data_IF_654163383390
#
_entry.id   IF_654163383390
#
_cell.length_a   1.000
_cell.length_b   1.000
_cell.length_c   1.000
_cell.angle_alpha   90.00
_cell.angle_beta   90.00
_cell.angle_gamma   90.00
#
_symmetry.space_group_name_H-M   'P 1'
#
loop_
_entity.id
_entity.type
_entity.pdbx_description
1 polymer ?
#
# COMPACT_ATOMS: atom_id res chain seq x y z
N UNK A 1 -10.77 18.29 -9.02
CA UNK A 1 -12.18 17.45 -8.92
C UNK A 1 -11.67 17.19 -6.96
N UNK A 2 -12.43 16.39 -6.22
CA UNK A 2 -11.64 16.08 -4.65
C UNK A 2 -11.32 14.73 -4.91
N UNK A 3 -9.68 14.69 -4.16
CA UNK A 3 -9.03 13.06 -4.19
C UNK A 3 -9.89 12.27 -3.47
N UNK A 4 -11.29 12.46 -2.39
CA UNK A 4 -11.63 11.27 -2.06
C UNK A 4 -12.86 10.85 -3.06
N UNK A 5 -13.05 11.89 -4.15
CA UNK A 5 -13.91 11.59 -5.25
C UNK A 5 -13.28 10.50 -5.83
N UNK A 6 -11.94 10.71 -6.11
CA UNK A 6 -11.04 10.56 -7.69
C UNK A 6 -11.10 8.73 -6.90
N UNK A 7 -10.46 8.70 -5.40
CA UNK A 7 -10.51 6.97 -5.10
C UNK A 7 -11.68 6.22 -5.01
N UNK A 8 -12.77 6.89 -4.48
CA UNK A 8 -14.02 6.30 -4.43
C UNK A 8 -14.17 5.57 -6.15
N UNK A 9 -14.45 6.51 -7.36
CA UNK A 9 -14.65 6.18 -8.59
C UNK A 9 -13.49 5.26 -8.96
N UNK A 10 -12.22 5.49 -8.43
CA UNK A 10 -11.16 4.68 -9.39
C UNK A 10 -11.42 2.90 -8.30
N UNK A 11 -11.85 2.88 -7.48
CA UNK A 11 -12.43 1.78 -6.59
C UNK A 11 -13.57 1.06 -7.35
N UNK A 12 -15.13 1.96 -7.78
CA UNK A 12 -15.66 1.74 -8.40
C UNK A 12 -15.69 1.28 -10.07
N UNK A 13 -14.69 1.75 -10.45
CA UNK A 13 -14.18 1.28 -11.76
C UNK A 13 -14.01 -0.30 -12.26
N UNK A 14 -12.75 -0.40 -10.89
CA UNK A 14 -12.36 -1.72 -10.59
C UNK A 14 -13.43 -2.64 -10.29
N UNK A 15 -14.51 -2.23 -9.71
CA UNK A 15 -15.37 -3.21 -8.49
C UNK A 15 -16.83 -3.81 -9.88
N UNK A 16 -16.85 -2.76 -11.23
CA UNK A 16 -17.31 -2.77 -12.17
C UNK A 16 -17.21 -1.48 -13.45
N UNK A 17 -16.55 -2.09 -13.90
CA UNK A 17 -16.32 -1.08 -15.59
C UNK A 17 -17.25 -0.80 -16.22
N UNK A 18 -18.12 0.20 -15.66
CA UNK A 18 -19.32 0.71 -16.54
C UNK A 18 -19.94 -0.53 -16.87
N UNK A 19 -20.34 -1.30 -16.36
CA UNK A 19 -21.46 -2.91 -16.15
C UNK A 19 -20.61 -4.13 -15.12
N UNK A 20 -21.33 -4.68 -15.21
CA UNK A 20 -21.22 -6.32 -14.33
C UNK A 20 -19.70 -6.70 -14.88
N UNK A 21 -18.52 -6.28 -15.40
CA UNK A 21 -17.48 -6.92 -15.80
C UNK A 21 -16.40 -6.04 -14.38
N UNK A 22 -16.10 -6.61 -13.11
CA UNK A 22 -14.88 -6.96 -12.16
C UNK A 22 -14.15 -6.62 -12.45
N UNK A 23 -12.43 -6.15 -12.22
CA UNK A 23 -11.67 -6.87 -11.81
C UNK A 23 -11.58 -8.19 -11.33
N UNK A 24 -10.94 -9.39 -12.08
CA UNK A 24 -10.66 -10.72 -11.54
C UNK A 24 -9.08 -11.07 -11.35
N UNK A 25 -9.02 -11.64 -10.34
CA UNK A 25 -7.16 -11.43 -10.09
C UNK A 25 -6.69 -13.06 -11.37
N UNK A 26 -6.06 -13.52 -11.56
CA UNK A 26 -5.51 -14.11 -12.85
C UNK A 26 -4.73 -15.14 -12.05
N UNK A 27 -4.51 -16.32 -13.08
CA UNK A 27 -3.96 -17.56 -12.87
C UNK A 27 -2.46 -17.65 -12.66
N UNK A 28 -1.90 -16.52 -13.61
CA UNK A 28 -0.77 -15.70 -13.73
C UNK A 28 -0.25 -14.78 -13.89
N UNK A 29 0.99 -14.35 -14.38
CA UNK A 29 1.46 -12.76 -15.05
C UNK A 29 0.89 -12.55 -16.44
N UNK A 30 0.06 -12.80 -16.93
CA UNK A 30 -0.43 -12.51 -18.26
C UNK A 30 -1.61 -11.92 -18.40
N UNK A 31 -1.81 -11.06 -18.95
CA UNK A 31 -3.29 -9.96 -19.11
C UNK A 31 -3.13 -9.13 -17.75
N UNK A 32 -2.18 -9.03 -17.20
CA UNK A 32 -2.87 -8.52 -15.78
C UNK A 32 -3.33 -6.45 -16.16
N UNK A 33 -3.59 -6.45 -16.76
CA UNK A 33 -4.30 -4.94 -16.90
C UNK A 33 -5.95 -5.70 -17.40
N UNK A 34 -5.86 -6.46 -18.11
CA UNK A 34 -7.36 -6.95 -18.75
C UNK A 34 -8.11 -7.34 -17.18
N UNK A 35 -9.37 -6.82 -17.24
CA UNK A 35 -10.38 -7.15 -15.97
C UNK A 35 -10.51 -8.87 -16.15
N UNK A 36 -10.94 -9.44 -17.36
CA UNK A 36 -11.46 -10.72 -16.94
C UNK A 36 -10.44 -11.78 -17.31
N UNK A 37 -9.74 -11.75 -18.50
CA UNK A 37 -8.63 -12.73 -19.36
C UNK A 37 -7.96 -13.11 -18.32
N UNK A 38 -7.25 -14.38 -18.74
CA UNK A 38 -6.59 -15.18 -17.42
C UNK A 38 -7.12 -14.95 -16.46
N UNK A 39 -8.71 -15.34 -15.68
CA UNK A 39 -8.79 -15.19 -14.60
C UNK A 39 -8.67 -16.73 -14.29
N UNK A 40 -8.45 -16.69 -13.19
CA UNK A 40 -8.30 -17.77 -12.22
C UNK A 40 -7.65 -17.94 -10.54
N UNK A 41 -7.49 -18.63 -9.81
CA UNK A 41 -7.17 -18.71 -8.25
C UNK A 41 -6.28 -18.53 -7.91
N UNK A 42 -5.40 -17.28 -8.35
CA UNK A 42 -4.12 -17.73 -7.82
C UNK A 42 -2.98 -16.68 -7.32
N UNK A 43 -4.04 -15.44 -7.04
CA UNK A 43 -4.12 -14.24 -6.43
C UNK A 43 -2.75 -13.44 -7.50
N UNK A 44 -2.77 -13.32 -8.63
CA UNK A 44 -1.82 -12.51 -9.83
C UNK A 44 -2.77 -11.39 -10.02
N UNK A 45 -2.17 -9.86 -9.65
CA UNK A 45 -2.74 -8.90 -10.00
C UNK A 45 -1.96 -7.84 -10.37
N UNK A 46 -2.14 -7.02 -10.85
CA UNK A 46 -1.99 -5.32 -11.89
C UNK A 46 -1.05 -5.06 -10.63
N UNK A 47 -2.50 -5.00 -9.61
CA UNK A 47 -1.54 -4.20 -7.86
C UNK A 47 -0.72 -4.34 -7.55
N UNK A 48 -0.27 -5.95 -7.35
CA UNK A 48 0.83 -6.37 -6.75
C UNK A 48 2.04 -6.10 -7.62
N UNK A 49 1.76 -6.01 -9.19
CA UNK A 49 2.87 -5.96 -10.59
C UNK A 49 2.89 -4.56 -9.81
N UNK A 50 2.39 -2.87 -10.00
CA UNK A 50 2.46 -2.03 -9.76
C UNK A 50 3.35 -1.58 -8.83
N UNK A 51 2.41 -2.04 -7.54
CA UNK A 51 3.46 -2.06 -6.35
C UNK A 51 4.81 -2.83 -6.35
N UNK A 52 5.02 -3.36 -7.11
CA UNK A 52 6.01 -3.84 -6.90
C UNK A 52 7.16 -2.83 -7.52
N UNK A 53 6.99 -1.85 -8.97
CA UNK A 53 7.08 -1.22 -9.90
C UNK A 53 7.60 0.36 -8.98
N UNK A 54 6.28 0.30 -8.35
CA UNK A 54 6.95 1.46 -7.42
C UNK A 54 8.01 0.87 -5.66
N UNK A 55 8.96 -0.18 -6.06
CA UNK A 55 9.96 -0.46 -5.18
C UNK A 55 9.66 -1.09 -3.98
N UNK A 56 8.14 -1.16 -3.70
CA UNK A 56 7.16 -1.74 -2.53
C UNK A 56 6.91 -3.43 -2.89
N UNK A 57 6.74 -4.15 -1.90
CA UNK A 57 6.69 -5.41 -1.68
C UNK A 57 4.93 -5.37 -2.29
N UNK A 58 4.75 -5.63 -3.39
CA UNK A 58 3.54 -5.99 -4.08
C UNK A 58 2.91 -7.58 -3.87
N UNK A 59 3.61 -8.92 -3.42
CA UNK A 59 3.24 -9.96 -3.00
C UNK A 59 2.53 -10.58 -4.01
N UNK A 60 2.89 -10.69 -5.51
CA UNK A 60 2.07 -11.22 -6.43
C UNK A 60 2.13 -13.27 -5.74
N UNK A 61 1.09 -13.70 -5.99
CA UNK A 61 0.67 -14.69 -5.31
C UNK A 61 -0.03 -14.74 -4.31
N UNK A 62 -0.11 -14.13 -3.23
CA UNK A 62 -0.79 -13.72 -1.80
C UNK A 62 -1.72 -12.82 -1.73
N UNK A 63 -2.49 -13.54 -0.82
CA UNK A 63 -3.89 -12.17 -0.57
C UNK A 63 -3.69 -11.01 -0.63
N UNK A 64 -4.25 -10.41 -1.60
CA UNK A 64 -4.62 -8.69 -2.23
C UNK A 64 -4.75 -7.63 -1.81
N UNK A 65 -5.96 -8.12 -1.22
CA UNK A 65 -6.80 -7.07 -0.38
C UNK A 65 -6.50 -5.54 -0.11
N UNK A 66 -5.23 -6.20 0.79
CA UNK A 66 -4.21 -5.00 1.74
C UNK A 66 -3.96 -3.96 0.40
N UNK A 67 -2.76 -5.01 -0.17
CA UNK A 67 -2.36 -4.34 -1.46
C UNK A 67 -2.99 -3.83 -2.35
N UNK A 68 -4.14 -4.30 -2.49
CA UNK A 68 -5.34 -3.01 -3.71
C UNK A 68 -5.38 -2.09 -2.70
N UNK A 69 -5.60 -1.75 -1.66
CA UNK A 69 -6.54 -0.45 -1.15
C UNK A 69 -4.64 -0.10 -0.63
N UNK A 70 -3.93 -0.36 -1.00
CA UNK A 70 -2.84 0.94 -0.62
C UNK A 70 -2.35 1.18 -2.45
N UNK A 71 -2.47 0.18 -3.48
CA UNK A 71 -2.48 0.56 -4.52
C UNK A 71 -3.42 1.81 -4.75
N UNK A 72 -4.66 1.67 -4.48
CA UNK A 72 -5.39 2.76 -4.74
C UNK A 72 -4.67 4.35 -4.47
N UNK A 73 -4.59 3.94 -3.20
CA UNK A 73 -4.02 5.46 -2.22
C UNK A 73 -2.67 5.43 -2.86
N UNK A 74 -1.47 4.99 -3.15
CA UNK A 74 -0.71 5.42 -4.54
C UNK A 74 -1.22 5.98 -5.56
N UNK A 75 -2.68 5.72 -6.49
CA UNK A 75 -2.52 6.21 -6.99
C UNK A 75 -3.46 7.97 -7.31
N UNK A 76 -3.63 7.91 -5.93
CA UNK A 76 -5.02 8.96 -5.50
C UNK A 76 -3.50 9.95 -4.57
N UNK A 77 -2.67 10.10 -3.77
CA UNK A 77 -2.20 10.84 -3.26
C UNK A 77 -0.32 10.22 -3.40
N UNK A 78 -0.28 9.58 -4.10
CA UNK A 78 1.38 9.20 -4.36
C UNK A 78 1.80 8.30 -3.27
N UNK A 79 2.81 7.50 -3.46
CA UNK A 79 3.53 6.51 -2.68
C UNK A 79 3.73 6.99 -1.20
N UNK A 80 4.05 8.33 -0.75
CA UNK A 80 5.02 8.87 0.54
C UNK A 80 3.65 8.66 1.49
N UNK A 81 2.44 9.12 0.93
CA UNK A 81 1.11 9.44 1.75
C UNK A 81 0.54 8.15 1.48
N UNK A 82 0.81 7.25 0.60
CA UNK A 82 -0.01 5.92 1.00
C UNK A 82 0.91 5.48 2.13
N UNK A 83 2.02 4.93 2.20
CA UNK A 83 2.71 4.71 3.37
C UNK A 83 2.59 5.03 4.65
N UNK A 84 2.72 6.27 4.81
CA UNK A 84 2.22 7.58 5.96
C UNK A 84 0.77 7.02 6.49
N UNK A 85 -0.49 6.48 5.68
CA UNK A 85 -2.07 5.73 5.97
C UNK A 85 -1.48 4.41 6.78
N UNK A 86 -0.91 3.56 5.58
CA UNK A 86 -0.83 2.00 5.61
C UNK A 86 0.19 1.32 6.44
N UNK A 87 1.03 2.21 6.89
CA UNK A 87 2.56 1.87 7.18
C UNK A 87 3.42 0.69 6.26
N UNK A 88 4.58 0.38 6.78
CA UNK A 88 5.50 -0.37 5.56
C UNK A 88 5.07 -1.45 5.77
N UNK A 89 3.98 -2.00 6.47
CA UNK A 89 3.46 -3.48 6.71
C UNK A 89 2.14 -3.40 5.60
N UNK A 90 2.25 -2.94 5.00
CA UNK A 90 0.73 -2.11 4.36
C UNK A 90 -0.20 -3.50 3.68
N UNK A 91 0.87 -4.54 3.10
CA UNK A 91 0.24 -6.09 2.58
C UNK A 91 -0.10 -6.80 3.81
N UNK A 92 -0.36 -6.16 4.63
CA UNK A 92 -0.91 -7.23 5.90
C UNK A 92 -1.72 -6.23 6.60
N UNK A 93 -3.08 -6.57 6.74
CA UNK A 93 -4.00 -6.45 7.39
C UNK A 93 -4.02 -5.87 8.89
N UNK A 94 -3.64 -6.98 9.63
CA UNK A 94 -3.29 -6.58 11.08
C UNK A 94 -1.66 -5.58 10.96
N UNK A 95 -1.14 -5.48 10.40
CA UNK A 95 0.18 -4.45 10.55
C UNK A 95 -0.59 -3.16 10.36
N UNK A 96 -1.43 -3.13 8.97
CA UNK A 96 -2.10 -1.52 8.89
C UNK A 96 -2.60 -1.03 10.25
N UNK A 97 -3.95 -2.46 10.63
CA UNK A 97 -4.18 -1.76 12.14
C UNK A 97 -3.69 -1.48 13.31
N UNK A 98 -2.29 -2.37 13.53
CA UNK A 98 -1.12 -1.90 14.48
C UNK A 98 -0.62 -0.40 14.04
N UNK A 99 -0.50 -0.26 12.71
CA UNK A 99 -0.18 1.14 12.19
C UNK A 99 -1.13 2.39 12.66
N UNK A 100 -2.37 2.05 12.12
CA UNK A 100 -3.24 2.75 12.65
C UNK A 100 -3.96 3.50 13.98
N UNK A 101 -3.24 2.42 14.75
CA UNK A 101 -3.51 2.70 16.18
C UNK A 101 -2.61 3.60 16.92
N UNK A 102 -1.14 2.88 16.60
CA UNK A 102 -0.16 3.82 16.90
C UNK A 102 -0.06 5.07 16.34
N UNK A 103 -0.77 5.61 15.10
CA UNK A 103 -0.71 6.72 14.91
C UNK A 103 -2.11 7.39 15.21
N UNK A 104 -2.73 7.58 16.02
CA UNK A 104 -4.10 7.68 16.35
C UNK A 104 -4.91 7.60 15.10
N UNK A 105 -4.84 7.41 13.97
CA UNK A 105 -5.71 7.23 13.02
C UNK A 105 -7.15 5.96 13.20
N UNK A 106 -6.93 5.01 13.97
CA UNK A 106 -7.61 3.72 14.27
C UNK A 106 -9.02 4.28 15.05
N UNK A 107 -10.37 4.19 14.55
CA UNK A 107 -11.43 4.85 15.35
C UNK A 107 -12.35 3.24 15.04
N UNK A 108 -13.68 3.76 15.81
CA UNK A 108 -14.85 2.57 15.88
C UNK A 108 -15.83 2.98 14.95
N UNK A 109 -16.25 4.15 14.43
CA UNK A 109 -17.30 4.80 13.40
C UNK A 109 -16.44 4.98 12.25
N UNK A 110 -17.80 4.73 11.26
CA UNK A 110 -17.15 4.81 9.35
C UNK A 110 -16.97 6.20 9.39
N UNK A 111 -16.16 6.39 8.25
CA UNK A 111 -15.61 7.35 7.46
C UNK A 111 -16.06 7.36 5.94
N UNK A 112 -16.53 8.35 5.37
CA UNK A 112 -15.89 8.32 3.71
C UNK A 112 -15.11 8.20 3.48
N UNK A 113 -14.21 6.96 2.53
CA UNK A 113 -13.14 6.78 2.45
C UNK A 113 -12.17 6.45 3.55
N UNK A 114 -13.18 5.98 4.44
CA UNK A 114 -11.76 5.45 5.34
C UNK A 114 -11.58 3.88 4.99
N UNK A 115 -10.60 3.46 5.46
CA UNK A 115 -10.06 1.89 5.44
C UNK A 115 -11.03 1.00 6.17
N UNK A 116 -11.81 0.13 6.17
CA UNK A 116 -12.27 -0.73 6.82
C UNK A 116 -11.72 -1.98 7.36
N UNK A 117 -11.58 -2.93 8.08
CA UNK A 117 -10.94 -3.71 8.25
C UNK A 117 -11.91 -5.33 9.50
N UNK A 118 -12.05 -6.47 8.47
CA UNK A 118 -12.86 -7.40 9.21
C UNK A 118 -11.98 -8.29 9.36
N UNK A 119 -12.67 -9.19 11.02
CA UNK A 119 -12.74 -10.82 10.90
C UNK A 119 -10.92 -10.65 11.66
N UNK A 120 -11.10 -9.74 12.77
CA UNK A 120 -9.59 -9.69 13.08
C UNK A 120 -8.17 -9.52 12.43
N UNK A 121 -8.25 -8.48 11.13
CA UNK A 121 -7.50 -8.21 10.54
C UNK A 121 -7.12 -9.46 9.33
N UNK A 122 -8.19 -9.88 8.92
CA UNK A 122 -8.09 -11.45 7.83
C UNK A 122 -8.68 -10.32 6.43
N UNK A 123 -9.39 -9.59 6.40
CA UNK A 123 -9.82 -8.61 5.12
C UNK A 123 -9.29 -7.25 5.83
N UNK A 124 -9.71 -6.24 4.19
CA UNK A 124 -9.56 -4.78 4.72
C UNK A 124 -10.19 -4.69 3.17
N UNK A 125 -11.25 -3.09 3.20
CA UNK A 125 -11.80 -2.94 2.09
C UNK A 125 -11.70 -1.31 2.17
N UNK A 126 -12.54 -0.54 1.38
CA UNK A 126 -12.54 0.96 1.87
C UNK A 126 -13.96 1.75 1.74
N UNK A 127 -14.48 2.48 2.54
CA UNK A 127 -15.63 3.36 2.64
C UNK A 127 -16.25 3.66 1.27
N UNK A 128 -17.06 3.64 1.05
CA UNK A 128 -17.68 4.23 -0.25
C UNK A 128 -19.02 5.22 0.48
N UNK A 129 -19.46 4.89 1.25
CA UNK A 129 -20.18 5.43 1.62
C UNK A 129 -21.26 4.97 3.06
N UNK A 130 -21.74 5.66 3.65
CA UNK A 130 -22.60 5.00 5.20
C UNK A 130 -24.07 5.91 5.26
N UNK A 131 -24.88 4.69 6.12
CA UNK A 131 -25.93 5.46 6.34
C UNK A 131 -26.02 5.07 8.12
N UNK A 132 -27.67 5.70 8.75
CA UNK A 132 -27.61 4.92 10.33
C UNK A 132 -27.73 3.03 9.94
N UNK A 133 -27.33 2.42 8.86
CA UNK A 133 -27.91 0.99 9.59
C UNK A 133 -26.65 0.38 8.24
N UNK A 134 -26.04 1.06 7.50
CA UNK A 134 -25.40 0.58 6.49
C UNK A 134 -23.77 1.05 6.05
N UNK A 135 -22.99 0.18 6.05
CA UNK A 135 -21.53 0.76 5.69
C UNK A 135 -21.83 0.04 3.93
N UNK A 136 -21.27 1.20 2.89
CA UNK A 136 -20.72 0.15 1.70
C UNK A 136 -19.59 0.46 1.40
N UNK A 137 -18.84 -0.65 0.96
CA UNK A 137 -17.56 -0.95 0.42
C UNK A 137 -16.81 -1.05 -0.86
N UNK A 138 -15.78 -0.80 -0.94
CA UNK A 138 -14.72 -1.52 -2.36
C UNK A 138 -14.02 -2.21 -1.67
N UNK A 139 -13.99 -3.51 -2.34
CA UNK A 139 -12.75 -4.33 -1.20
C UNK A 139 -12.32 -5.40 -2.60
N UNK A 140 -10.85 -5.79 -2.78
CA UNK A 140 -10.38 -6.11 -3.70
C UNK A 140 -9.89 -8.10 -2.70
N UNK A 141 -9.76 -8.58 -3.64
CA UNK A 141 -9.73 -9.90 -3.13
C UNK A 141 -11.11 -10.61 -2.61
N UNK A 142 -12.24 -10.38 -2.80
CA UNK A 142 -13.15 -10.47 -2.21
C UNK A 142 -14.22 -11.20 -3.70
N UNK A 143 -15.87 -11.51 -3.43
CA UNK A 143 -16.17 -12.41 -4.23
C UNK A 143 -17.68 -11.63 -4.09
N UNK A 144 -18.80 -11.77 -4.89
CA UNK A 144 -20.29 -11.21 -4.97
C UNK A 144 -21.07 -11.78 -3.89
N UNK A 145 -20.46 -13.00 -2.84
CA UNK A 145 -21.16 -13.49 -1.72
C UNK A 145 -21.52 -12.69 -1.12
N UNK A 146 -22.45 -13.10 -0.46
CA UNK A 146 -22.75 -11.88 0.84
C UNK A 146 -21.87 -12.16 1.48
N UNK A 147 -21.67 -11.40 2.61
CA UNK A 147 -21.20 -11.02 3.91
C UNK A 147 -19.69 -11.11 3.50
N UNK A 148 -18.66 -11.00 4.50
CA UNK A 148 -17.26 -10.95 4.03
C UNK A 148 -16.48 -12.07 3.33
N UNK A 149 -16.09 -11.82 2.34
CA UNK A 149 -15.24 -12.91 2.08
C UNK A 149 -13.82 -12.38 1.70
N UNK A 150 -13.02 -12.93 2.56
CA UNK A 150 -11.40 -13.23 2.36
C UNK A 150 -11.01 -14.04 1.16
N UNK A 151 -10.42 -13.67 0.23
CA UNK A 151 -10.21 -14.73 -0.77
C UNK A 151 -10.78 -14.90 -2.11
N UNK A 152 -12.18 -13.84 -2.18
CA UNK A 152 -12.71 -14.57 -3.50
C UNK A 152 -12.04 -13.97 -4.78
N UNK A 153 -11.05 -13.50 -5.19
CA UNK A 153 -10.82 -13.52 -6.42
C UNK A 153 -11.18 -12.09 -7.25
N UNK A 154 -11.87 -11.42 -7.00
CA UNK A 154 -12.23 -10.21 -7.47
C UNK A 154 -12.43 -8.79 -6.66
N UNK A 155 -12.53 -7.73 -7.43
CA UNK A 155 -12.83 -6.44 -6.60
C UNK A 155 -14.17 -6.26 -7.23
N UNK A 156 -14.90 -6.03 -5.47
CA UNK A 156 -16.44 -5.71 -5.87
C UNK A 156 -16.67 -4.55 -4.89
N UNK A 157 -17.77 -4.05 -4.83
CA UNK A 157 -18.90 -3.41 -4.37
C UNK A 157 -19.85 -4.14 -3.20
N UNK A 158 -19.72 -3.93 -1.80
CA UNK A 158 -20.37 -5.15 -1.00
C UNK A 158 -20.96 -4.01 -0.03
N UNK A 159 -21.80 -4.35 0.71
CA UNK A 159 -22.83 -3.64 1.84
C UNK A 159 -22.62 -4.32 3.50
N UNK A 160 -22.96 -4.02 4.54
CA UNK A 160 -22.52 -4.52 5.92
C UNK A 160 -23.13 -3.60 6.58
N UNK A 161 -24.38 -4.40 7.74
CA UNK A 161 -24.55 -3.71 8.76
C UNK A 161 -23.55 -2.75 9.68
N UNK A 162 -24.19 -1.96 10.70
CA UNK A 162 -23.23 -1.25 11.10
C UNK A 162 -22.27 -1.93 11.94
N UNK A 163 -23.41 -2.68 13.04
CA UNK A 163 -23.36 -3.34 13.93
C UNK A 163 -22.59 -4.65 13.81
N UNK A 164 -22.10 -5.35 12.75
CA UNK A 164 -21.86 -6.84 12.02
C UNK A 164 -20.48 -6.72 12.51
N UNK A 165 -20.97 -7.64 13.49
CA UNK A 165 -19.50 -8.12 14.51
C UNK A 165 -18.46 -8.95 13.79
N UNK A 166 -18.26 -8.79 12.40
CA UNK A 166 -17.20 -8.77 11.22
C UNK A 166 -16.18 -7.61 11.33
N UNK A 167 -16.92 -6.55 11.70
CA UNK A 167 -16.38 -5.58 11.46
C UNK A 167 -15.14 -5.16 12.59
N UNK A 168 -14.02 -4.66 12.54
CA UNK A 168 -12.95 -4.67 13.72
C UNK A 168 -12.91 -2.98 13.88
N UNK A 169 -12.99 -2.15 12.97
CA UNK A 169 -12.63 -0.76 12.79
C UNK A 169 -12.47 -0.81 12.05
N UNK A 170 -12.22 0.77 11.55
CA UNK A 170 -11.74 2.11 10.59
C UNK A 170 -10.41 2.27 10.62
N UNK A 171 -9.54 2.81 9.35
CA UNK A 171 -8.46 3.78 9.71
C UNK A 171 -8.87 5.07 8.70
N UNK A 172 -9.46 6.35 9.49
CA UNK A 172 -9.53 7.03 9.16
C UNK A 172 -8.21 8.02 8.05
N UNK A 173 -8.56 8.83 7.11
CA UNK A 173 -8.01 9.26 5.99
C UNK A 173 -8.37 10.69 6.27
N UNK A 174 -7.65 11.49 5.83
CA UNK A 174 -7.83 12.84 5.75
C UNK A 174 -7.19 13.06 4.05
N UNK A 175 -8.18 12.98 3.22
CA UNK A 175 -7.95 13.42 1.85
C UNK A 175 -7.66 14.69 1.13
N UNK A 176 -7.61 16.12 2.29
CA UNK A 176 -7.05 16.98 1.56
C UNK A 176 -7.43 17.78 0.37
N UNK A 177 -6.61 18.47 -0.59
CA UNK A 177 -6.99 19.02 -1.51
C UNK A 177 -6.38 19.04 -2.96
N UNK A 178 -4.65 18.31 -2.77
CA UNK A 178 -3.96 17.84 -3.48
C UNK A 178 -3.29 16.50 -3.49
N UNK A 179 -3.06 15.84 -4.59
CA UNK A 179 -1.93 14.81 -4.41
C UNK A 179 -1.02 15.21 -5.29
N UNK A 180 0.08 13.86 -4.67
CA UNK A 180 1.56 14.22 -4.49
C UNK A 180 2.14 13.02 -5.56
N UNK A 181 2.00 13.62 -7.15
CA UNK A 181 2.24 12.71 -8.22
C UNK A 181 3.98 12.27 -8.32
N UNK A 182 4.19 13.78 -8.04
CA UNK A 182 5.99 13.42 -8.26
C UNK A 182 6.90 12.18 -7.46
N UNK A 183 6.19 11.67 -6.32
CA UNK A 183 6.76 10.79 -5.35
C UNK A 183 6.53 9.03 -6.20
N UNK A 184 5.79 9.22 -6.83
CA UNK A 184 5.59 7.82 -7.94
C UNK A 184 6.30 8.00 -9.39
N UNK A 185 6.77 8.82 -10.28
CA UNK A 185 6.84 9.32 -10.77
C UNK A 185 8.65 8.90 -10.43
N UNK A 186 9.39 9.38 -9.45
CA UNK A 186 10.93 8.99 -8.98
C UNK A 186 10.69 7.49 -8.72
N UNK A 187 9.22 6.84 -7.68
CA UNK A 187 9.29 5.40 -7.52
C UNK A 187 10.06 4.82 -8.68
N UNK A 188 9.34 4.69 -9.95
CA UNK A 188 9.30 4.04 -11.23
C UNK A 188 10.89 4.10 -11.66
N UNK A 189 11.56 4.72 -11.63
CA UNK A 189 12.85 5.26 -12.46
C UNK A 189 13.58 4.83 -11.53
N UNK A 190 13.57 4.40 -9.65
CA UNK A 190 14.48 3.89 -9.05
C UNK A 190 15.55 2.81 -9.74
N UNK A 191 16.64 2.72 -9.49
CA UNK A 191 17.64 1.27 -9.94
C UNK A 191 17.42 0.72 -8.92
N UNK A 192 17.41 -0.77 -9.01
CA UNK A 192 17.59 -1.70 -8.30
C UNK A 192 18.82 -2.56 -8.15
N UNK A 193 19.70 -1.94 -9.10
CA UNK A 193 21.04 -2.90 -9.10
C UNK A 193 22.32 -1.79 -8.14
N UNK A 194 22.72 -2.87 -7.07
CA UNK A 194 23.81 -1.72 -6.56
C UNK A 194 25.05 -1.40 -7.61
N UNK A 195 25.70 -0.51 -7.63
CA UNK A 195 26.49 0.77 -7.65
C UNK A 195 27.73 0.88 -7.04
N UNK A 196 27.62 0.57 -5.96
CA UNK A 196 28.72 0.66 -4.81
C UNK A 196 28.11 0.36 -3.43
N UNK A 197 29.40 -0.22 -2.47
CA UNK A 197 28.97 -0.20 -1.58
C UNK A 197 29.28 0.84 -0.48
N UNK A 198 28.39 1.49 0.60
CA UNK A 198 28.32 2.51 1.30
C UNK A 198 28.42 1.73 3.02
N UNK A 199 29.61 1.82 3.82
CA UNK A 199 29.62 2.45 5.55
C UNK A 199 28.61 3.33 5.90
N UNK A 200 28.26 2.22 6.88
CA UNK A 200 27.54 3.49 7.76
C UNK A 200 28.02 4.01 9.03
N UNK A 201 27.58 5.44 9.25
CA UNK A 201 28.82 5.70 9.98
C UNK A 201 27.74 6.65 11.45
N UNK A 202 26.58 6.34 11.52
CA UNK A 202 25.89 6.77 12.26
C UNK A 202 25.80 5.53 13.61
N UNK A 203 25.37 5.81 14.76
CA UNK A 203 25.50 4.98 15.97
C UNK A 203 24.60 3.99 15.26
N UNK A 204 23.18 4.66 15.19
CA UNK A 204 21.36 3.65 14.70
C UNK A 204 21.37 5.18 13.50
N UNK A 205 20.95 4.30 12.28
CA UNK A 205 20.48 4.90 11.47
C UNK A 205 19.20 4.27 10.65
N UNK A 206 17.89 4.68 10.94
CA UNK A 206 16.60 3.91 10.53
C UNK A 206 16.33 3.97 8.83
N UNK A 207 15.94 3.13 8.28
CA UNK A 207 15.87 2.18 6.92
C UNK A 207 14.57 2.74 6.57
N UNK A 208 14.20 3.29 6.24
CA UNK A 208 13.06 3.99 5.74
C UNK A 208 12.16 3.26 4.29
N UNK A 209 10.54 3.37 4.63
CA UNK A 209 10.10 3.16 3.29
C UNK A 209 9.93 4.00 2.07
N UNK A 210 10.18 5.42 2.34
CA UNK A 210 10.59 6.28 1.17
C UNK A 210 11.51 7.20 1.71
N UNK A 211 12.20 8.48 1.01
CA UNK A 211 12.94 9.30 0.97
C UNK A 211 13.03 10.33 1.98
N UNK A 212 12.39 10.31 3.52
CA UNK A 212 11.46 11.12 4.19
C UNK A 212 11.55 11.23 5.48
N UNK A 213 12.05 12.18 6.75
CA UNK A 213 12.11 11.68 8.19
C UNK A 213 10.85 10.69 8.97
N UNK A 214 10.04 11.35 8.10
CA UNK A 214 8.04 10.91 8.56
C UNK A 214 7.93 9.55 8.24
N UNK A 215 8.87 9.05 7.06
CA UNK A 215 8.15 7.62 6.36
C UNK A 215 8.27 6.36 7.66
N UNK A 216 7.54 5.40 7.39
CA UNK A 216 7.62 4.17 8.20
C UNK A 216 8.80 3.83 8.12
N UNK A 217 9.54 2.67 9.00
CA UNK A 217 10.59 1.90 9.12
C UNK A 217 10.12 0.99 8.14
N UNK A 218 11.04 0.14 7.55
CA UNK A 218 10.66 -1.13 6.67
C UNK A 218 11.07 -2.14 7.62
N UNK A 219 10.13 -3.26 7.91
CA UNK A 219 9.67 -3.65 8.87
C UNK A 219 11.09 -4.57 9.13
N UNK A 220 11.38 -5.56 7.63
CA UNK A 220 12.26 -6.31 8.12
C UNK A 220 14.30 -6.46 8.80
N UNK A 221 14.07 -4.78 8.10
CA UNK A 221 15.47 -4.30 8.20
C UNK A 221 15.44 -2.55 9.02
N UNK A 222 14.77 -2.52 9.93
CA UNK A 222 14.46 -1.13 10.49
C UNK A 222 15.72 -0.42 10.72
N UNK A 223 16.62 -1.02 10.86
CA UNK A 223 17.73 -0.15 11.57
C UNK A 223 19.31 -0.84 11.34
N UNK A 224 20.15 0.11 10.84
CA UNK A 224 21.42 -0.48 10.66
C UNK A 224 22.18 0.54 12.16
N UNK A 225 22.90 0.00 12.18
CA UNK A 225 24.39 0.31 12.92
C UNK A 225 25.53 0.96 12.52
N UNK A 226 26.51 1.49 13.16
CA UNK A 226 27.52 1.70 12.37
C UNK A 226 28.53 0.63 12.07
N UNK A 227 29.06 1.03 10.44
CA UNK A 227 30.04 -0.15 10.45
C UNK A 227 29.27 -0.84 9.84
N UNK A 228 28.16 -1.17 9.27
CA UNK A 228 27.06 -1.73 8.97
C UNK A 228 27.55 -1.64 7.09
N UNK A 229 27.61 -2.66 6.54
CA UNK A 229 27.62 -2.27 4.86
C UNK A 229 26.12 -2.57 4.32
N UNK A 230 25.86 -1.81 2.94
CA UNK A 230 24.59 -1.61 2.44
C UNK A 230 25.20 -1.28 0.95
N UNK A 231 24.59 -1.58 0.13
CA UNK A 231 24.59 -1.71 -1.31
C UNK A 231 24.30 -0.57 -1.71
N UNK A 232 24.89 0.46 -2.19
CA UNK A 232 23.73 1.57 -2.61
C UNK A 232 23.49 1.30 -3.87
N UNK A 233 21.94 1.74 -4.08
CA UNK A 233 21.43 1.26 -5.87
C UNK A 233 20.88 2.36 -6.37
N UNK A 234 20.52 3.58 -6.07
CA UNK A 234 20.27 4.85 -6.32
C UNK A 234 20.60 6.21 -5.16
N UNK A 235 20.08 7.26 -5.84
CA UNK A 235 20.16 8.49 -5.01
C UNK A 235 18.65 9.30 -5.59
N UNK A 236 18.02 9.51 -4.51
CA UNK A 236 16.99 10.74 -5.12
C UNK A 236 17.11 11.68 -4.25
N UNK A 237 15.99 13.21 -4.66
CA UNK A 237 16.47 13.71 -3.76
C UNK A 237 14.86 14.23 -3.47
N UNK A 238 14.41 14.56 -2.14
CA UNK A 238 13.51 14.17 -1.30
C UNK A 238 12.69 16.22 -1.63
N UNK A 239 11.38 15.50 -1.04
CA UNK A 239 10.30 16.65 -1.45
C UNK A 239 11.53 18.34 -0.58
N UNK A 240 11.68 18.56 0.11
CA UNK A 240 12.67 18.95 1.26
C UNK A 240 13.76 19.36 0.64
N UNK A 241 14.34 18.61 -0.53
CA UNK A 241 15.36 18.93 -1.27
C UNK A 241 16.78 18.11 -0.63
N UNK A 242 16.33 17.28 0.48
CA UNK A 242 17.68 16.75 1.35
C UNK A 242 17.90 15.49 0.54
N UNK A 243 18.80 15.08 0.34
CA UNK A 243 19.18 13.50 -0.51
C UNK A 243 19.46 12.23 0.61
N UNK A 244 18.80 11.78 -0.40
CA UNK A 244 18.86 9.83 0.41
C UNK A 244 19.18 9.10 -0.50
N UNK A 245 19.76 7.98 -0.41
CA UNK A 245 20.38 6.66 -1.09
C UNK A 245 19.06 5.71 -1.08
N UNK A 246 18.89 5.32 -1.89
CA UNK A 246 18.24 3.97 -2.36
C UNK A 246 19.07 2.58 -2.18
N UNK A 247 18.67 1.75 -1.13
CA UNK A 247 19.51 0.70 -0.33
C UNK A 247 18.97 -0.14 -0.55
N UNK A 248 20.16 -1.21 -0.91
CA UNK A 248 20.04 -3.30 -0.73
C UNK A 248 20.66 -3.47 0.23
N UNK A 249 19.88 -4.54 1.07
CA UNK A 249 20.53 -4.84 2.38
C UNK A 249 20.04 -6.09 2.23
N UNK A 250 21.46 -7.19 2.63
CA UNK A 250 21.74 -8.66 2.74
C UNK A 250 20.84 -9.28 1.26
N UNK A 251 21.45 -8.31 0.18
CA UNK A 251 20.82 -8.42 -1.41
C UNK A 251 19.69 -8.94 -1.46
N UNK A 252 18.57 -8.41 -0.74
CA UNK A 252 16.70 -8.30 -0.84
C UNK A 252 16.08 -7.44 -0.77
N UNK A 253 16.45 -6.53 0.86
CA UNK A 253 15.77 -5.89 1.06
C UNK A 253 16.12 -4.66 0.83
N UNK A 254 14.91 -3.35 0.51
CA UNK A 254 15.33 -2.33 0.09
C UNK A 254 14.52 -1.22 0.87
N UNK A 255 15.10 -0.28 0.83
CA UNK A 255 14.64 1.38 1.60
C UNK A 255 15.44 2.38 1.31
N UNK A 256 15.36 3.06 2.12
CA UNK A 256 15.92 4.92 1.85
C UNK A 256 16.63 4.75 3.38
N UNK A 257 17.72 5.60 3.21
CA UNK A 257 18.67 6.11 4.19
C UNK A 257 19.31 7.59 3.91
N UNK A 258 19.06 8.13 4.73
CA UNK A 258 19.91 9.75 4.86
C UNK A 258 20.97 10.03 4.22
N UNK A 259 21.68 10.09 2.98
CA UNK A 259 23.18 9.84 2.78
C UNK A 259 24.40 10.62 3.55
N UNK A 260 24.19 11.74 4.25
CA UNK A 260 24.89 12.29 5.14
C UNK A 260 25.03 10.99 6.48
N UNK A 261 24.84 9.72 6.38
CA UNK A 261 24.96 8.69 7.23
C UNK A 261 25.91 7.39 6.83
N UNK A 262 26.11 7.50 5.11
CA UNK A 262 27.00 6.69 4.48
C UNK A 262 28.03 7.42 4.03
N UNK A 263 29.49 6.31 3.93
CA UNK A 263 30.93 6.49 3.17
C UNK A 263 30.64 5.72 2.69
N UNK A 264 30.93 6.52 1.30
CA UNK A 264 31.81 5.34 0.45
C UNK A 264 32.59 4.27 0.40
N UNK A 265 32.19 3.11 0.02
CA UNK A 265 34.16 2.25 0.38
C UNK A 265 34.67 2.17 -0.71
#
# INVERSE_FOLDING_TARGET
MSLLKDFTDLGNFYADKGGNRPYLEKRSNAYLDDFTRNAGSNNYTKFARDVNRWGQPGCQGQPWCAVYQFWKLVKIFGLKKALQIMGGGFYNCRSVTRHAKNNGTWKKTPKKGALVVFRNGTHIGSIINYNGSYIYTNEGNTSSSAGVVANGGSCRNKRYRRGDPAIDGYVWINYGTSGESTSVDVASTLKRRPQYVGKVTAKELNVRSWADVESPVIKKWPLLREGNLVDICDTIKASDGSEWYYVRIAGKYYGFVATKYIKRQ
#
